data_IF_584098698684
#
_entry.id   IF_584098698684
#
_cell.length_a   1.000
_cell.length_b   1.000
_cell.length_c   1.000
_cell.angle_alpha   90.00
_cell.angle_beta   90.00
_cell.angle_gamma   90.00
#
_symmetry.space_group_name_H-M   'P 1'
#
loop_
_entity.id
_entity.type
_entity.pdbx_description
1 polymer ?
#
# COMPACT_ATOMS: atom_id res chain seq x y z
N UNK A 1 4.63 -5.12 16.80
CA UNK A 1 5.47 -5.18 15.74
C UNK A 1 4.65 -5.73 14.70
N UNK A 2 3.23 -5.51 13.86
CA UNK A 2 2.75 -6.72 13.19
C UNK A 2 3.84 -6.51 11.66
N UNK A 3 4.27 -7.88 11.42
CA UNK A 3 4.91 -8.31 10.40
C UNK A 3 4.07 -8.40 9.16
N UNK A 4 3.46 -7.63 9.03
CA UNK A 4 3.05 -7.49 7.20
C UNK A 4 3.93 -8.65 6.13
N UNK A 5 3.66 -9.49 5.77
CA UNK A 5 4.73 -10.21 5.00
C UNK A 5 3.90 -9.99 3.17
N UNK A 6 3.87 -8.64 2.66
CA UNK A 6 3.57 -8.84 1.58
C UNK A 6 4.20 -9.37 0.39
N UNK A 7 3.57 -10.27 -0.42
CA UNK A 7 4.50 -10.98 -1.36
C UNK A 7 5.07 -10.45 -2.50
N UNK A 8 6.22 -10.02 -2.47
CA UNK A 8 6.85 -8.93 -4.22
C UNK A 8 6.22 -9.28 -4.73
N UNK A 9 5.20 -8.64 -5.82
CA UNK A 9 4.27 -8.39 -7.03
C UNK A 9 5.19 -7.70 -7.86
N UNK A 10 6.07 -8.44 -9.25
CA UNK A 10 6.40 -7.55 -10.15
C UNK A 10 5.38 -6.22 -10.45
N UNK A 11 5.74 -5.03 -10.81
CA UNK A 11 5.20 -3.94 -11.07
C UNK A 11 4.93 -2.90 -9.76
N UNK A 12 4.53 -3.97 -9.03
CA UNK A 12 4.30 -3.16 -7.87
C UNK A 12 4.89 -2.66 -6.50
N UNK A 13 5.24 -1.66 -5.94
CA UNK A 13 5.91 -1.65 -4.82
C UNK A 13 4.85 -1.17 -3.98
N UNK A 14 5.14 -1.42 -2.63
CA UNK A 14 4.38 -1.34 -1.69
C UNK A 14 5.01 -0.42 -0.27
N UNK A 15 4.46 0.53 0.40
CA UNK A 15 4.80 1.35 1.66
C UNK A 15 3.54 1.53 2.21
N UNK A 16 4.14 0.86 3.46
CA UNK A 16 3.25 1.87 5.03
C UNK A 16 3.45 2.50 5.28
N UNK A 17 1.98 3.48 5.41
CA UNK A 17 2.52 5.64 5.84
C UNK A 17 1.62 5.15 7.16
N UNK A 18 1.58 6.63 7.76
CA UNK A 18 0.41 6.43 8.54
C UNK A 18 0.83 6.19 9.92
N UNK A 19 -0.36 6.18 10.63
CA UNK A 19 -0.09 5.78 12.23
C UNK A 19 0.63 4.78 12.38
N UNK A 20 0.82 3.86 11.86
CA UNK A 20 1.57 2.28 11.94
C UNK A 20 2.77 2.41 12.14
N UNK A 21 3.60 3.41 12.03
CA UNK A 21 4.84 4.14 11.83
C UNK A 21 5.39 4.47 12.86
N UNK A 22 4.30 5.15 13.60
CA UNK A 22 4.84 5.97 14.67
C UNK A 22 3.78 5.26 16.32
N UNK A 23 2.83 4.97 16.53
CA UNK A 23 1.66 4.14 17.59
C UNK A 23 2.02 3.32 17.46
N UNK A 24 1.83 2.69 18.88
CA UNK A 24 1.77 1.46 19.41
C UNK A 24 0.55 0.50 19.49
N UNK A 25 -0.30 1.35 18.96
CA UNK A 25 -1.54 1.15 18.82
C UNK A 25 -2.48 1.91 17.71
N UNK A 26 -1.88 1.28 16.44
CA UNK A 26 -2.35 1.93 15.34
C UNK A 26 -3.70 1.26 15.10
N UNK A 27 -5.18 2.65 14.64
CA UNK A 27 -6.09 2.21 14.31
C UNK A 27 -6.84 1.38 13.01
N UNK A 28 -5.98 1.80 11.83
CA UNK A 28 -5.71 1.50 10.91
C UNK A 28 -4.32 0.97 10.21
N UNK A 29 -4.19 0.51 9.41
CA UNK A 29 -2.81 0.13 8.25
C UNK A 29 -3.55 0.94 7.02
N UNK A 30 -2.57 2.04 7.43
CA UNK A 30 -2.30 2.57 5.65
C UNK A 30 -1.51 1.78 4.67
N UNK A 31 -1.54 1.76 3.82
CA UNK A 31 -0.71 1.43 2.59
C UNK A 31 -0.71 2.09 1.14
N UNK A 32 0.15 2.44 0.91
CA UNK A 32 0.24 2.95 -0.58
C UNK A 32 0.50 2.01 -1.43
N UNK A 33 0.01 1.74 -2.49
CA UNK A 33 0.27 0.49 -3.74
C UNK A 33 0.89 1.28 -4.74
N UNK A 34 1.91 1.68 -5.44
CA UNK A 34 2.38 1.97 -6.54
C UNK A 34 2.77 1.36 -7.51
N UNK A 35 1.92 1.37 -8.44
CA UNK A 35 2.02 0.41 -9.59
C UNK A 35 2.34 1.29 -10.89
N UNK A 36 3.20 0.31 -11.86
CA UNK A 36 3.57 0.84 -13.18
C UNK A 36 2.93 0.75 -14.34
N UNK A 37 1.98 1.86 -14.97
CA UNK A 37 1.29 1.75 -16.07
C UNK A 37 1.67 0.97 -17.24
N UNK A 38 3.08 0.90 -17.20
CA UNK A 38 3.26 0.39 -18.67
C UNK A 38 3.19 -0.91 -18.98
N UNK A 39 3.36 -1.39 -18.05
CA UNK A 39 2.82 -3.24 -17.39
C UNK A 39 1.71 -3.86 -17.04
N UNK A 40 0.55 -2.80 -16.20
CA UNK A 40 -0.39 -3.07 -15.61
C UNK A 40 -1.66 -1.90 -15.96
N UNK A 41 -2.44 -2.46 -16.23
CA UNK A 41 -3.66 -2.04 -16.30
C UNK A 41 -4.33 -1.31 -14.96
N UNK A 42 -5.51 -0.23 -14.91
CA UNK A 42 -5.76 0.22 -13.61
C UNK A 42 -7.04 -0.45 -13.42
N UNK A 43 -7.42 -1.76 -14.31
CA UNK A 43 -7.98 -2.57 -13.91
C UNK A 43 -7.50 -3.59 -13.11
N UNK A 44 -6.59 -4.37 -13.80
CA UNK A 44 -5.52 -5.29 -12.71
C UNK A 44 -5.07 -4.61 -11.80
N UNK A 45 -4.39 -3.39 -11.46
CA UNK A 45 -4.35 -2.67 -10.57
C UNK A 45 -5.24 -2.55 -8.91
N UNK A 46 -6.40 -1.91 -9.41
CA UNK A 46 -7.60 -2.51 -8.56
C UNK A 46 -7.70 -3.59 -8.20
N UNK A 47 -7.70 -4.62 -9.01
CA UNK A 47 -8.06 -6.01 -8.59
C UNK A 47 -7.17 -6.67 -7.60
N UNK A 48 -6.18 -6.61 -7.90
CA UNK A 48 -4.85 -6.48 -6.98
C UNK A 48 -5.11 -5.77 -5.43
N UNK A 49 -5.45 -4.42 -5.57
CA UNK A 49 -5.76 -3.85 -4.56
C UNK A 49 -6.88 -4.47 -3.47
N UNK A 50 -7.92 -5.44 -4.31
CA UNK A 50 -8.92 -5.84 -3.61
C UNK A 50 -8.38 -7.30 -2.84
N UNK A 51 -7.57 -7.67 -3.25
CA UNK A 51 -7.02 -9.00 -3.30
C UNK A 51 -6.13 -8.48 -2.22
N UNK A 52 -5.46 -7.76 -1.99
CA UNK A 52 -4.43 -7.34 -1.28
C UNK A 52 -5.18 -7.18 0.23
N UNK A 53 -6.24 -6.17 0.26
CA UNK A 53 -7.19 -6.17 1.40
C UNK A 53 -7.49 -7.30 1.62
N UNK A 54 -8.35 -7.43 0.92
CA UNK A 54 -8.65 -9.39 1.26
C UNK A 54 -8.16 -10.30 2.28
N UNK A 55 -7.00 -10.50 1.69
CA UNK A 55 -6.19 -11.41 2.17
C UNK A 55 -5.21 -10.91 3.84
N UNK A 56 -5.29 -9.23 3.93
CA UNK A 56 -4.70 -8.66 4.63
C UNK A 56 -5.85 -8.83 6.00
N UNK A 57 -6.87 -8.59 6.02
CA UNK A 57 -7.89 -8.58 6.76
C UNK A 57 -8.27 -10.17 7.30
N UNK A 58 -7.56 -11.26 6.92
CA UNK A 58 -7.92 -12.65 7.22
C UNK A 58 -6.61 -12.74 8.56
N UNK A 59 -5.68 -11.71 8.48
CA UNK A 59 -4.44 -11.62 9.20
C UNK A 59 -4.69 -10.64 10.68
N UNK A 60 -5.70 -9.52 10.50
CA UNK A 60 -5.56 -8.45 11.66
C UNK A 60 -6.70 -7.85 11.32
N UNK A 61 -7.76 -7.44 12.37
CA UNK A 61 -9.12 -7.20 12.88
C UNK A 61 -8.80 -5.44 12.52
N UNK A 62 -7.97 -5.07 12.25
CA UNK A 62 -7.66 -3.51 11.52
C UNK A 62 -8.10 -3.51 10.57
N UNK A 63 -8.86 -1.87 10.69
CA UNK A 63 -9.29 -1.34 8.66
C UNK A 63 -8.21 -1.24 8.03
N UNK A 64 -8.05 -1.71 6.75
CA UNK A 64 -6.68 -1.89 5.87
C UNK A 64 -7.54 -0.29 4.74
N UNK A 65 -6.69 0.80 4.87
CA UNK A 65 -6.42 1.69 4.25
C UNK A 65 -5.64 1.74 3.15
N UNK A 66 -5.93 2.12 1.94
CA UNK A 66 -5.45 2.10 0.90
C UNK A 66 -5.56 3.37 0.13
N UNK A 67 -3.55 3.86 -0.47
CA UNK A 67 -4.12 4.42 -1.57
C UNK A 67 -3.39 3.71 -2.99
N UNK A 68 -4.03 3.98 -4.00
CA UNK A 68 -3.58 3.36 -5.01
C UNK A 68 -2.78 4.09 -6.20
N UNK A 69 -1.72 4.42 -6.72
CA UNK A 69 -1.12 5.81 -7.48
C UNK A 69 -0.22 4.81 -8.35
N UNK A 70 -0.39 5.22 -10.04
CA UNK A 70 0.82 5.08 -10.54
C UNK A 70 2.40 5.64 -10.11
N UNK A 71 3.43 5.42 -10.60
CA UNK A 71 4.25 6.06 -10.44
C UNK A 71 4.18 7.61 -11.60
N UNK A 72 3.60 7.74 -12.37
CA UNK A 72 3.42 9.08 -12.64
C UNK A 72 2.67 9.87 -11.90
N UNK A 73 1.59 9.21 -11.57
CA UNK A 73 0.64 10.07 -10.28
C UNK A 73 1.08 10.24 -8.91
N UNK A 74 2.22 9.20 -9.02
CA UNK A 74 3.09 9.33 -7.43
C UNK A 74 3.92 10.50 -7.49
N UNK A 75 4.80 10.65 -8.25
CA UNK A 75 5.63 11.60 -9.04
C UNK A 75 5.29 13.16 -8.68
N UNK A 76 4.02 13.16 -9.53
CA UNK A 76 2.93 14.64 -9.62
C UNK A 76 2.62 14.99 -8.19
N UNK A 77 2.04 13.84 -7.57
CA UNK A 77 1.62 14.27 -5.87
C UNK A 77 3.07 14.68 -5.05
N UNK A 78 4.16 13.99 -5.30
CA UNK A 78 5.02 13.66 -4.69
C UNK A 78 5.01 13.00 -3.12
N UNK A 79 4.06 11.70 -3.26
CA UNK A 79 3.52 11.63 -2.05
C UNK A 79 4.40 10.71 -1.06
N UNK A 80 5.43 9.88 -1.75
CA UNK A 80 6.42 9.02 -0.92
C UNK A 80 7.42 10.56 -0.79
N UNK A 81 7.89 11.47 -1.17
CA UNK A 81 8.47 12.78 -0.89
C UNK A 81 8.15 13.41 0.48
N UNK A 82 6.98 13.69 0.46
CA UNK A 82 6.18 14.11 1.64
C UNK A 82 5.61 13.56 2.82
N UNK A 83 4.91 12.09 2.63
CA UNK A 83 4.78 11.34 3.72
C UNK A 83 5.83 9.98 4.64
N UNK A 84 6.03 10.44 5.34
CA UNK A 84 6.67 9.49 6.00
C UNK A 84 6.31 8.12 5.93
N UNK A 85 6.95 6.95 5.10
CA UNK A 85 6.70 5.86 4.66
C UNK A 85 7.94 4.72 4.93
N UNK A 86 7.52 3.51 5.08
CA UNK A 86 8.55 2.15 4.97
C UNK A 86 8.08 1.26 3.87
N UNK A 87 8.87 1.06 3.23
CA UNK A 87 8.86 -0.09 1.61
C UNK A 87 8.61 -1.16 2.63
N UNK A 88 7.66 -2.43 1.92
CA UNK A 88 7.60 -3.42 2.42
C UNK A 88 7.07 -4.49 1.26
#
# INVERSE_FOLDING_TARGET
>A
MIKLSIPPQKHFDHYLFGSILYSENPSDIDIAIIYDKKFISLQDAIHYRHKLIERLSEFTPLEIDTILLSKEEEIEVEFLSNAKHLKI
#
